data_IF_958244079340
#
_entry.id   IF_958244079340
#
_cell.length_a   1.000
_cell.length_b   1.000
_cell.length_c   1.000
_cell.angle_alpha   90.00
_cell.angle_beta   90.00
_cell.angle_gamma   90.00
#
_symmetry.space_group_name_H-M   'P 1'
#
loop_
_entity.id
_entity.type
_entity.pdbx_description
1 polymer ?
#
# COMPACT_ATOMS: atom_id res chain seq x y z
N UNK A 1 -5.19 -33.92 -18.42
CA UNK A 1 -4.09 -34.32 -19.11
C UNK A 1 -3.11 -33.57 -19.35
N UNK A 2 -1.41 -33.84 -18.74
CA UNK A 2 -0.61 -32.94 -18.78
C UNK A 2 0.25 -32.72 -19.80
N UNK A 3 1.28 -31.75 -20.03
CA UNK A 3 1.97 -31.71 -21.31
C UNK A 3 3.17 -32.19 -21.21
N UNK A 4 3.44 -33.30 -20.02
CA UNK A 4 4.27 -34.50 -20.47
C UNK A 4 3.64 -36.14 -20.77
N UNK A 5 4.42 -36.33 -21.95
CA UNK A 5 4.32 -37.46 -22.56
C UNK A 5 5.75 -38.77 -22.15
N UNK A 6 5.41 -40.26 -22.06
CA UNK A 6 6.37 -40.47 -21.59
C UNK A 6 7.19 -40.79 -22.59
N UNK A 7 8.92 -40.96 -22.06
CA UNK A 7 9.84 -40.65 -23.27
C UNK A 7 10.28 -42.35 -24.02
N UNK A 8 10.68 -42.84 -24.31
CA UNK A 8 10.93 -44.34 -25.24
C UNK A 8 11.96 -44.95 -24.38
N UNK A 9 12.08 -45.46 -23.44
CA UNK A 9 13.04 -46.04 -22.17
C UNK A 9 12.28 -46.24 -20.94
N UNK A 10 13.12 -46.45 -19.84
CA UNK A 10 13.02 -47.34 -18.56
C UNK A 10 12.34 -45.88 -18.11
N UNK A 11 12.76 -44.94 -17.70
CA UNK A 11 12.12 -43.51 -16.87
C UNK A 11 13.04 -42.41 -17.68
N UNK A 12 11.86 -41.55 -18.82
CA UNK A 12 11.94 -40.58 -19.31
C UNK A 12 10.75 -39.69 -19.52
N UNK A 13 10.25 -39.07 -19.22
CA UNK A 13 9.06 -37.69 -19.92
C UNK A 13 9.60 -36.93 -21.13
N UNK A 14 9.13 -36.74 -22.42
CA UNK A 14 9.38 -36.18 -22.99
C UNK A 14 7.86 -34.91 -23.36
N UNK A 15 8.20 -33.55 -23.23
CA UNK A 15 7.33 -32.13 -23.85
C UNK A 15 6.87 -32.79 -25.08
N UNK A 16 5.67 -32.87 -24.71
CA UNK A 16 4.64 -32.71 -25.92
C UNK A 16 4.94 -31.22 -26.27
N UNK A 17 5.16 -31.32 -27.86
CA UNK A 17 4.98 -29.67 -28.25
C UNK A 17 4.14 -29.07 -28.83
N UNK A 18 2.90 -30.19 -29.17
CA UNK A 18 2.18 -29.52 -29.85
C UNK A 18 0.96 -29.28 -28.77
N UNK A 19 1.29 -29.91 -27.48
CA UNK A 19 -0.08 -29.49 -26.30
C UNK A 19 0.94 -28.02 -25.34
N UNK A 20 2.03 -27.96 -25.74
CA UNK A 20 2.44 -26.52 -24.95
C UNK A 20 1.99 -25.77 -26.29
N UNK A 21 1.98 -25.99 -27.88
CA UNK A 21 1.60 -24.74 -28.29
C UNK A 21 0.19 -24.37 -28.12
N UNK A 22 -0.53 -25.81 -28.03
CA UNK A 22 -2.27 -25.45 -27.45
C UNK A 22 -2.58 -24.67 -26.19
N UNK A 23 -1.62 -24.92 -25.53
CA UNK A 23 -1.58 -24.49 -24.02
C UNK A 23 -1.08 -23.09 -24.23
N UNK A 24 -0.37 -22.63 -24.87
CA UNK A 24 0.52 -21.18 -25.46
C UNK A 24 -0.73 -20.15 -25.83
N UNK A 25 -1.35 -20.92 -27.08
CA UNK A 25 -2.00 -20.29 -27.41
C UNK A 25 -3.27 -19.68 -26.31
N UNK A 26 -3.96 -20.14 -25.16
CA UNK A 26 -4.49 -19.59 -24.00
C UNK A 26 -3.96 -18.73 -22.93
N UNK A 27 -2.54 -19.00 -23.08
CA UNK A 27 -1.69 -18.20 -22.18
C UNK A 27 -1.99 -16.68 -21.94
N UNK A 28 -2.43 -16.78 -20.66
CA UNK A 28 -2.24 -14.54 -20.89
C UNK A 28 -4.10 -14.58 -21.30
N UNK A 29 -4.62 -15.30 -21.42
CA UNK A 29 -6.69 -14.97 -21.27
C UNK A 29 -7.29 -15.40 -19.91
N UNK A 30 -7.96 -14.24 -20.03
CA UNK A 30 -8.34 -14.52 -18.02
C UNK A 30 -9.98 -14.64 -18.71
N UNK A 31 -10.61 -15.02 -17.90
CA UNK A 31 -12.78 -15.54 -18.49
C UNK A 31 -12.77 -14.82 -16.72
N UNK A 32 -13.44 -13.33 -16.84
CA UNK A 32 -13.94 -12.85 -15.99
C UNK A 32 -16.15 -13.13 -16.08
N UNK A 33 -16.44 -13.62 -15.19
CA UNK A 33 -17.55 -13.68 -14.75
C UNK A 33 -18.39 -12.49 -14.11
N UNK A 34 -19.40 -12.26 -14.96
CA UNK A 34 -19.97 -11.12 -13.48
C UNK A 34 -21.88 -11.37 -13.89
N UNK A 35 -22.54 -10.85 -12.49
CA UNK A 35 -23.74 -11.05 -12.34
C UNK A 35 -25.10 -10.01 -13.36
N UNK A 36 -24.33 -9.32 -13.53
CA UNK A 36 -24.53 -8.21 -14.43
C UNK A 36 -24.58 -8.28 -15.81
N UNK A 37 -25.43 -8.43 -16.24
CA UNK A 37 -25.83 -8.46 -18.20
C UNK A 37 -25.46 -6.88 -19.03
N UNK A 38 -25.93 -5.83 -18.06
CA UNK A 38 -25.66 -5.01 -18.54
C UNK A 38 -24.49 -3.86 -18.40
N UNK A 39 -23.69 -4.25 -17.91
CA UNK A 39 -22.16 -4.11 -18.03
C UNK A 39 -21.01 -4.55 -18.86
N UNK A 40 -20.77 -3.13 -19.75
CA UNK A 40 -19.83 -3.59 -20.99
C UNK A 40 -18.24 -4.37 -20.40
N UNK A 41 -17.57 -4.92 -21.79
CA UNK A 41 -16.74 -5.68 -20.91
C UNK A 41 -16.00 -5.29 -20.48
N UNK A 42 -15.60 -3.67 -20.68
CA UNK A 42 -14.67 -2.44 -20.33
C UNK A 42 -14.92 -2.65 -18.90
N UNK A 43 -16.16 -2.42 -18.48
CA UNK A 43 -16.09 -1.94 -16.83
C UNK A 43 -16.11 -3.26 -16.11
N UNK A 44 -16.52 -4.28 -16.66
CA UNK A 44 -16.13 -5.70 -16.00
C UNK A 44 -14.53 -5.77 -15.89
N UNK A 45 -13.90 -5.34 -16.68
CA UNK A 45 -12.13 -5.78 -16.41
C UNK A 45 -11.78 -4.75 -15.69
N UNK A 46 -12.28 -3.14 -15.82
CA UNK A 46 -11.87 -2.10 -14.56
C UNK A 46 -12.10 -2.80 -13.43
N UNK A 47 -13.53 -3.56 -13.22
CA UNK A 47 -14.07 -3.47 -11.61
C UNK A 47 -13.06 -4.61 -11.37
N UNK A 48 -13.15 -5.67 -12.44
CA UNK A 48 -11.79 -6.75 -11.77
C UNK A 48 -10.40 -6.56 -11.39
N UNK A 49 -10.11 -6.00 -12.03
CA UNK A 49 -8.49 -5.48 -12.02
C UNK A 49 -8.09 -4.15 -10.69
N UNK A 50 -9.44 -3.49 -10.62
CA UNK A 50 -9.71 -2.45 -9.59
C UNK A 50 -9.35 -3.09 -8.06
N UNK A 51 -9.45 -4.40 -8.40
CA UNK A 51 -9.31 -5.27 -6.93
C UNK A 51 -7.77 -5.09 -6.00
N UNK A 52 -6.58 -4.92 -7.36
CA UNK A 52 -5.32 -4.49 -6.90
C UNK A 52 -5.50 -3.25 -5.75
N UNK A 53 -6.27 -2.27 -5.64
CA UNK A 53 -6.25 -1.50 -4.51
C UNK A 53 -6.42 -2.43 -3.14
N UNK A 54 -7.10 -3.24 -3.02
CA UNK A 54 -7.68 -4.25 -2.12
C UNK A 54 -7.15 -5.07 -1.54
N UNK A 55 -6.16 -5.81 -2.17
CA UNK A 55 -4.58 -6.43 -2.20
C UNK A 55 -3.25 -5.61 -1.61
N UNK A 56 -3.02 -4.02 -2.25
CA UNK A 56 -2.50 -2.51 -1.34
C UNK A 56 -2.69 -2.52 -0.09
N UNK A 57 -3.98 -2.76 0.40
CA UNK A 57 -4.68 -2.11 1.12
C UNK A 57 -4.07 -3.59 2.12
N UNK A 58 -3.99 -4.57 1.86
CA UNK A 58 -3.98 -6.01 2.85
C UNK A 58 -2.11 -5.89 2.73
N UNK A 59 -1.50 -5.20 1.95
CA UNK A 59 -0.33 -5.35 2.06
C UNK A 59 0.35 -4.16 2.91
N UNK A 60 -0.37 -2.81 2.73
CA UNK A 60 -0.10 -1.71 3.73
C UNK A 60 -0.28 -1.82 4.99
N UNK A 61 -1.50 -2.66 5.18
CA UNK A 61 -1.66 -3.39 6.75
C UNK A 61 -1.23 -4.27 7.32
N UNK A 62 -0.54 -5.02 7.00
CA UNK A 62 0.92 -6.07 7.21
C UNK A 62 1.76 -5.52 7.45
N UNK A 63 2.18 -4.13 6.52
CA UNK A 63 3.50 -4.00 6.97
C UNK A 63 3.16 -2.66 7.80
N UNK A 64 2.99 -1.59 7.19
CA UNK A 64 3.07 0.06 7.94
C UNK A 64 2.10 0.07 9.14
N UNK A 65 1.05 -0.33 9.31
CA UNK A 65 -0.13 -0.49 9.70
C UNK A 65 0.45 -1.67 11.09
N UNK A 66 1.33 -2.31 10.96
CA UNK A 66 2.03 -3.70 11.60
C UNK A 66 0.58 -4.56 12.25
N UNK A 67 -0.05 -4.88 10.84
CA UNK A 67 -0.59 -6.04 10.86
C UNK A 67 -0.28 -7.94 11.69
N UNK A 68 0.47 -7.53 12.61
CA UNK A 68 0.66 -8.85 13.50
C UNK A 68 0.09 -10.11 13.07
N UNK A 69 0.27 -11.17 12.55
CA UNK A 69 -0.68 -12.19 12.59
C UNK A 69 -1.37 -12.33 14.29
N UNK A 70 -2.72 -11.77 14.63
CA UNK A 70 -3.46 -12.04 16.15
C UNK A 70 -4.26 -13.53 15.52
N UNK A 71 -3.78 -14.48 16.35
CA UNK A 71 -5.02 -15.38 16.15
C UNK A 71 -5.89 -15.17 17.30
N UNK A 72 -7.12 -14.27 17.23
CA UNK A 72 -8.65 -14.48 17.96
C UNK A 72 -9.52 -15.66 17.78
N UNK A 73 -9.71 -15.98 18.78
CA UNK A 73 -10.96 -17.26 18.06
C UNK A 73 -12.24 -16.67 18.71
N UNK A 74 -12.01 -15.36 19.68
CA UNK A 74 -13.70 -15.14 20.05
C UNK A 74 -14.32 -13.88 18.80
N UNK A 75 -15.68 -13.88 18.23
CA UNK A 75 -15.93 -13.05 17.30
C UNK A 75 -15.54 -11.47 17.52
N UNK A 76 -16.24 -11.51 19.04
CA UNK A 76 -15.84 -9.93 19.41
C UNK A 76 -14.99 -9.06 19.06
N UNK A 77 -13.70 -10.25 19.37
CA UNK A 77 -12.64 -10.04 19.37
C UNK A 77 -12.26 -9.41 17.55
N UNK A 78 -12.67 -10.04 16.97
CA UNK A 78 -11.95 -9.86 15.64
C UNK A 78 -13.02 -8.95 15.29
N UNK A 79 -14.49 -8.55 15.57
CA UNK A 79 -15.16 -7.32 15.13
C UNK A 79 -14.30 -6.29 15.54
N UNK A 80 -13.95 -6.02 16.90
CA UNK A 80 -13.71 -4.57 17.25
C UNK A 80 -11.84 -4.23 16.91
N UNK A 81 -11.00 -5.52 16.70
CA UNK A 81 -9.84 -5.38 15.63
C UNK A 81 -10.44 -4.71 14.39
N UNK A 82 -11.17 -5.62 13.54
CA UNK A 82 -11.49 -5.65 12.17
C UNK A 82 -12.28 -3.99 12.04
N UNK A 83 -12.74 -2.93 12.98
CA UNK A 83 -13.01 -2.02 12.95
C UNK A 83 -11.75 -0.95 13.44
N UNK A 84 -10.87 -1.21 14.36
CA UNK A 84 -10.19 -0.42 14.32
C UNK A 84 -9.14 -0.75 13.28
N UNK A 85 -8.98 -1.60 12.68
CA UNK A 85 -8.05 -1.77 11.61
C UNK A 85 -8.51 -0.32 10.38
N UNK A 86 -10.21 -0.57 10.07
CA UNK A 86 -10.45 0.02 9.18
C UNK A 86 -10.61 1.61 9.48
N UNK A 87 -10.60 1.76 10.56
CA UNK A 87 -10.01 3.39 10.73
C UNK A 87 -9.00 3.63 11.06
N UNK A 88 -8.20 2.50 10.93
CA UNK A 88 -6.63 3.08 10.41
C UNK A 88 -5.97 3.09 9.34
N UNK A 89 -7.01 2.83 8.60
CA UNK A 89 -7.08 2.54 7.13
C UNK A 89 -7.61 3.70 6.02
N UNK A 90 -8.64 4.22 7.13
CA UNK A 90 -9.16 5.20 6.59
C UNK A 90 -8.37 6.50 6.53
N UNK A 91 -7.54 6.71 7.95
CA UNK A 91 -6.54 7.57 8.12
C UNK A 91 -5.79 7.37 7.20
N UNK A 92 -5.05 6.13 7.27
CA UNK A 92 -3.73 6.27 6.08
C UNK A 92 -4.51 7.13 4.66
N UNK A 93 -5.29 6.22 4.14
CA UNK A 93 -5.93 7.02 2.73
C UNK A 93 -6.24 8.18 3.13
N UNK A 94 -6.75 8.59 4.04
CA UNK A 94 -7.11 9.98 3.97
C UNK A 94 -5.84 11.00 3.74
N UNK A 95 -4.79 10.08 4.44
CA UNK A 95 -3.07 10.98 4.90
C UNK A 95 -2.38 10.71 3.95
N UNK A 96 -2.84 9.53 3.00
CA UNK A 96 -1.98 9.02 1.45
C UNK A 96 -2.74 10.34 0.57
N UNK A 97 -3.60 10.77 0.75
CA UNK A 97 -4.73 11.50 -0.60
C UNK A 97 -4.37 12.89 0.19
N UNK A 98 -4.26 13.50 1.16
CA UNK A 98 -3.68 14.72 1.35
C UNK A 98 -2.48 15.08 0.84
N UNK A 99 -1.37 14.17 1.15
CA UNK A 99 0.33 14.11 1.05
C UNK A 99 0.07 14.77 -1.25
N UNK A 100 -0.43 13.88 -1.28
CA UNK A 100 -0.48 13.66 -3.14
C UNK A 100 -1.26 14.96 -3.43
N UNK A 101 -2.10 15.41 -2.87
CA UNK A 101 -2.92 16.69 -3.21
C UNK A 101 -2.00 17.77 -2.42
N UNK A 102 -1.43 18.08 -1.71
CA UNK A 102 -0.68 18.69 -1.71
C UNK A 102 0.92 19.08 -2.45
N UNK A 103 1.64 17.73 -2.64
CA UNK A 103 2.62 17.32 -3.15
C UNK A 103 2.32 18.20 -4.79
N UNK A 104 1.33 18.45 -5.30
CA UNK A 104 1.64 19.06 -6.21
C UNK A 104 1.62 21.22 -6.41
N UNK A 105 1.84 20.86 -5.55
CA UNK A 105 2.07 22.26 -4.94
C UNK A 105 3.30 22.67 -4.42
N UNK A 106 4.81 21.66 -4.30
CA UNK A 106 6.17 21.66 -3.55
C UNK A 106 7.04 21.73 -4.84
N UNK A 107 7.93 22.30 -4.79
CA UNK A 107 8.65 22.97 -5.49
C UNK A 107 9.11 21.76 -6.28
N UNK A 108 9.47 22.08 -7.91
CA UNK A 108 9.49 21.01 -8.90
C UNK A 108 10.60 20.08 -8.66
N UNK A 109 11.67 20.67 -7.85
CA UNK A 109 12.85 19.63 -7.57
C UNK A 109 12.73 18.82 -6.93
N UNK A 110 12.01 18.95 -6.13
CA UNK A 110 11.34 17.55 -4.87
C UNK A 110 10.62 17.05 -6.04
N UNK A 111 9.49 17.36 -6.32
CA UNK A 111 8.39 16.60 -7.35
C UNK A 111 9.47 15.33 -8.40
N UNK A 112 10.57 16.14 -8.97
CA UNK A 112 11.46 15.39 -9.90
C UNK A 112 12.49 14.22 -8.58
N UNK A 113 12.34 14.60 -7.76
CA UNK A 113 13.53 13.48 -6.83
C UNK A 113 12.18 12.73 -5.99
N UNK A 114 10.85 13.25 -5.58
CA UNK A 114 9.83 12.14 -5.43
C UNK A 114 8.52 12.40 -6.14
N UNK A 115 8.48 11.35 -7.40
CA UNK A 115 7.45 11.72 -8.26
C UNK A 115 5.95 11.37 -7.68
N UNK A 116 6.24 10.36 -6.56
CA UNK A 116 4.92 9.62 -6.03
C UNK A 116 5.38 9.23 -4.81
N UNK A 117 5.14 10.37 -3.80
CA UNK A 117 5.20 10.25 -2.18
C UNK A 117 4.14 9.31 -1.81
N UNK A 118 4.36 8.09 -1.29
CA UNK A 118 3.18 7.32 -0.23
C UNK A 118 3.69 8.23 1.00
N UNK A 119 2.54 8.02 1.74
CA UNK A 119 2.34 8.14 3.24
C UNK A 119 3.63 6.98 3.55
N UNK A 120 3.94 6.27 3.85
CA UNK A 120 5.03 5.73 4.04
C UNK A 120 6.21 5.74 4.00
N UNK A 121 6.46 6.05 2.67
CA UNK A 121 7.64 7.04 2.36
C UNK A 121 8.28 8.02 2.77
N UNK A 122 6.91 8.83 2.99
CA UNK A 122 6.64 10.46 3.93
C UNK A 122 7.13 9.82 5.41
N UNK A 123 6.95 8.88 6.08
CA UNK A 123 6.51 8.82 7.57
C UNK A 123 8.21 8.01 8.08
N UNK A 124 8.77 7.38 7.04
CA UNK A 124 10.41 7.06 6.51
C UNK A 124 10.97 8.43 6.47
N UNK A 125 10.59 8.95 5.60
CA UNK A 125 11.89 10.18 5.84
C UNK A 125 11.48 11.31 7.04
N UNK A 126 10.42 10.94 8.02
CA UNK A 126 10.06 11.89 8.97
C UNK A 126 10.86 10.89 10.18
N UNK A 127 11.53 9.46 10.39
CA UNK A 127 11.38 8.90 11.50
C UNK A 127 12.57 9.52 12.04
N UNK A 128 13.52 10.29 11.41
CA UNK A 128 14.33 10.84 12.02
C UNK A 128 14.14 12.54 12.47
N UNK A 129 12.93 13.18 12.91
CA UNK A 129 12.31 13.91 13.20
C UNK A 129 12.22 13.69 14.52
N UNK A 130 12.94 14.42 16.12
CA UNK A 130 12.47 14.28 17.03
C UNK A 130 11.48 15.62 17.23
N UNK A 131 11.32 15.89 18.45
CA UNK A 131 10.53 17.09 19.09
C UNK A 131 10.46 16.18 20.66
N UNK A 132 11.48 17.45 21.42
CA UNK A 132 11.97 16.43 22.70
C UNK A 132 11.80 18.32 23.47
N UNK A 133 10.77 18.08 24.62
CA UNK A 133 10.10 18.80 25.48
C UNK A 133 11.06 18.58 26.98
N UNK A 134 11.97 19.36 27.02
CA UNK A 134 12.46 19.26 29.22
C UNK A 134 12.35 20.16 29.75
N UNK A 135 11.74 19.72 31.21
CA UNK A 135 11.08 20.90 31.62
C UNK A 135 11.76 20.24 33.56
N UNK A 136 12.74 21.25 34.01
CA UNK A 136 13.40 21.15 34.90
C UNK A 136 12.55 22.37 36.22
N UNK A 137 11.50 22.11 36.85
CA UNK A 137 10.97 23.24 37.84
C UNK A 137 10.13 24.18 36.92
N UNK A 138 10.90 25.55 37.11
CA UNK A 138 10.26 26.98 35.77
C UNK A 138 11.21 26.88 34.27
N UNK A 139 11.96 26.09 34.29
CA UNK A 139 12.55 26.13 33.15
C UNK A 139 12.15 25.29 31.90
N UNK A 140 11.46 25.12 31.00
CA UNK A 140 11.09 24.34 30.00
C UNK A 140 12.45 24.67 29.04
N UNK A 141 12.67 23.96 28.62
CA UNK A 141 13.61 23.68 27.17
C UNK A 141 13.51 22.79 25.94
N UNK A 142 12.88 23.38 25.19
CA UNK A 142 12.60 22.70 23.40
C UNK A 142 13.53 22.78 22.70
N UNK A 143 13.58 21.54 21.84
CA UNK A 143 14.41 21.63 20.70
C UNK A 143 13.95 20.57 19.88
N UNK A 144 14.19 21.02 18.27
CA UNK A 144 13.75 20.27 17.06
C UNK A 144 14.67 19.86 16.51
N UNK A 145 14.86 18.50 15.54
CA UNK A 145 15.99 18.31 14.76
C UNK A 145 15.44 19.49 13.73
N UNK A 146 16.54 19.40 13.50
CA UNK A 146 16.88 19.95 12.09
C UNK A 146 15.82 19.68 10.29
N UNK A 147 15.28 20.44 10.25
CA UNK A 147 14.35 20.06 9.56
C UNK A 147 14.89 20.43 7.70
N UNK A 148 15.32 19.25 7.31
CA UNK A 148 15.95 19.19 5.69
C UNK A 148 14.13 19.79 4.67
N UNK A 149 14.08 20.54 3.62
CA UNK A 149 13.24 21.01 3.08
C UNK A 149 11.72 19.98 2.65
N UNK A 150 12.57 18.62 2.37
CA UNK A 150 11.63 17.28 1.82
C UNK A 150 10.95 17.05 3.59
N UNK A 151 11.25 17.41 4.53
CA UNK A 151 10.90 16.70 5.88
C UNK A 151 9.67 17.94 6.20
N UNK A 152 10.10 19.26 5.62
CA UNK A 152 9.41 20.70 5.85
C UNK A 152 7.97 20.67 4.63
N UNK A 153 8.15 20.33 3.59
CA UNK A 153 6.99 19.97 2.89
C UNK A 153 6.27 18.62 2.92
N UNK A 154 6.71 17.71 3.93
CA UNK A 154 5.76 16.32 3.79
C UNK A 154 5.08 17.34 5.42
N UNK A 155 5.69 17.69 6.59
CA UNK A 155 4.92 17.97 7.52
C UNK A 155 3.51 19.65 7.32
N UNK A 156 4.17 20.10 5.93
CA UNK A 156 2.82 20.78 5.85
C UNK A 156 1.68 20.35 5.05
N UNK A 157 1.89 19.37 4.31
CA UNK A 157 1.26 18.68 3.73
C UNK A 157 0.00 17.98 4.26
N UNK A 158 0.92 16.95 5.75
CA UNK A 158 -0.16 16.53 6.76
C UNK A 158 -0.60 17.58 7.79
N UNK A 159 -0.47 18.76 7.61
CA UNK A 159 -1.11 20.01 8.56
C UNK A 159 0.09 20.54 9.42
N UNK A 160 1.17 19.61 9.72
CA UNK A 160 2.05 20.29 10.44
C UNK A 160 2.66 20.83 10.37
N UNK A 161 2.27 22.47 11.17
CA UNK A 161 3.47 23.04 11.68
C UNK A 161 5.27 23.34 12.02
N UNK A 162 6.02 24.13 12.05
CA UNK A 162 7.26 24.15 12.41
C UNK A 162 7.84 23.22 13.85
N UNK A 163 6.61 23.05 14.82
CA UNK A 163 6.54 22.65 15.98
C UNK A 163 5.78 21.21 16.20
N UNK A 164 4.97 20.89 15.07
CA UNK A 164 3.77 19.80 15.31
C UNK A 164 2.39 20.36 16.07
N UNK A 165 1.41 19.43 15.95
CA UNK A 165 0.49 19.79 15.38
C UNK A 165 -0.34 21.08 16.33
N UNK A 166 -0.66 21.93 16.03
CA UNK A 166 -1.71 22.86 16.34
C UNK A 166 -3.10 22.27 16.98
N UNK A 167 -3.05 21.60 18.07
CA UNK A 167 -4.16 21.26 18.93
C UNK A 167 -4.96 22.06 19.27
#
# INVERSE_FOLDING_TARGET
>A
RGLLTKARGRRGFVVDREKVAEAAVRDGRFILFSTDLEMTAEEVFRWYFGREGIEEAFRTGKGDLSLGPLRMRADYRITAYSTVMYVAWLLWSWGERRLQEAWERVDKKLREKYPHPTLSSALELLDGVHWVRLGAGKSVHEWTTRLSEVQKAILRSVGGTRHLPCI
#
